data_IF_171226259178
#
_entry.id   IF_171226259178
#
_cell.length_a   1.000
_cell.length_b   1.000
_cell.length_c   1.000
_cell.angle_alpha   90.00
_cell.angle_beta   90.00
_cell.angle_gamma   90.00
#
_symmetry.space_group_name_H-M   'P 1'
#
loop_
_entity.id
_entity.type
_entity.pdbx_description
1 polymer ?
#
# COMPACT_ATOMS: atom_id res chain seq x y z
N UNK A 1 22.52 -64.05 16.73
CA UNK A 1 22.01 -62.97 15.70
C UNK A 1 22.61 -61.52 15.84
N UNK A 2 22.86 -61.17 14.59
CA UNK A 2 22.98 -59.43 14.34
C UNK A 2 23.57 -59.58 13.58
N UNK A 3 23.04 -59.25 12.53
CA UNK A 3 23.61 -58.79 10.49
C UNK A 3 23.93 -57.07 10.60
N UNK A 4 25.42 -57.03 11.04
CA UNK A 4 26.05 -55.72 10.22
C UNK A 4 25.55 -55.53 9.30
N UNK A 5 24.42 -54.70 8.86
CA UNK A 5 24.31 -54.43 7.56
C UNK A 5 25.43 -53.20 7.36
N UNK A 6 26.13 -53.43 6.05
CA UNK A 6 27.27 -52.87 5.95
C UNK A 6 26.50 -51.95 4.55
N UNK A 7 26.09 -50.93 4.62
CA UNK A 7 25.83 -49.87 3.46
C UNK A 7 27.15 -50.25 2.35
N UNK A 8 26.52 -49.85 1.32
CA UNK A 8 27.11 -49.87 -0.23
C UNK A 8 28.08 -48.65 -0.34
N UNK A 9 28.86 -48.46 -1.19
CA UNK A 9 29.79 -47.00 -1.12
C UNK A 9 29.09 -46.23 -1.72
N UNK A 10 28.09 -46.79 -2.75
CA UNK A 10 28.03 -45.63 -3.61
C UNK A 10 25.91 -44.98 -2.69
N UNK A 11 25.27 -45.74 -1.29
CA UNK A 11 24.80 -45.08 -0.44
C UNK A 11 25.64 -44.12 0.15
N UNK A 12 26.73 -44.49 0.74
CA UNK A 12 27.63 -43.57 1.66
C UNK A 12 27.82 -42.67 0.92
N UNK A 13 28.41 -42.28 -0.72
CA UNK A 13 28.57 -41.44 -0.97
C UNK A 13 26.94 -40.16 -1.46
N UNK A 14 26.21 -41.17 -1.71
CA UNK A 14 25.20 -40.10 -1.80
C UNK A 14 24.47 -39.55 -0.80
N UNK A 15 24.91 -40.38 0.26
CA UNK A 15 24.24 -39.62 2.09
C UNK A 15 25.24 -38.21 2.43
N UNK A 16 26.48 -38.61 1.61
CA UNK A 16 27.73 -37.20 2.01
C UNK A 16 27.17 -36.35 1.12
N UNK A 17 26.61 -36.26 -0.46
CA UNK A 17 26.09 -35.49 -1.13
C UNK A 17 24.66 -34.91 -0.96
N UNK A 18 24.06 -35.77 -0.02
CA UNK A 18 22.24 -34.86 0.24
C UNK A 18 22.90 -34.46 1.51
N UNK A 19 23.79 -34.80 2.73
CA UNK A 19 24.53 -33.94 3.92
C UNK A 19 24.96 -32.74 3.31
N UNK A 20 25.75 -32.44 2.28
CA UNK A 20 26.49 -31.26 1.66
C UNK A 20 25.56 -30.49 1.33
N UNK A 21 24.38 -30.77 0.28
CA UNK A 21 23.32 -30.02 0.09
C UNK A 21 22.37 -29.43 1.54
N UNK A 22 21.99 -29.88 2.51
CA UNK A 22 21.88 -29.74 3.43
C UNK A 22 22.16 -28.62 3.92
N UNK A 23 23.97 -28.36 4.50
CA UNK A 23 24.44 -27.65 5.13
C UNK A 23 24.64 -26.64 4.26
N UNK A 24 24.74 -26.52 3.07
CA UNK A 24 24.58 -25.33 2.59
C UNK A 24 23.12 -24.96 2.34
N UNK A 25 21.92 -25.53 2.15
CA UNK A 25 20.55 -25.04 2.25
C UNK A 25 20.34 -24.42 3.51
N UNK A 26 21.07 -24.92 4.75
CA UNK A 26 21.12 -24.58 6.62
C UNK A 26 21.87 -23.16 6.38
N UNK A 27 22.75 -23.07 5.67
CA UNK A 27 23.85 -21.74 5.95
C UNK A 27 23.06 -20.67 4.47
N UNK A 28 22.32 -21.34 3.43
CA UNK A 28 21.21 -20.13 2.81
C UNK A 28 20.70 -19.73 3.65
N UNK A 29 19.95 -20.48 4.69
CA UNK A 29 18.40 -20.25 5.11
C UNK A 29 18.92 -19.53 6.08
N UNK A 30 20.26 -19.75 7.28
CA UNK A 30 20.80 -18.66 7.96
C UNK A 30 21.16 -17.19 7.98
N UNK A 31 21.29 -17.15 6.14
CA UNK A 31 22.11 -16.17 5.44
C UNK A 31 21.17 -15.37 5.70
N UNK A 32 20.09 -15.82 4.64
CA UNK A 32 18.82 -14.83 4.13
C UNK A 32 18.33 -13.74 5.91
N UNK A 33 18.49 -15.06 6.63
CA UNK A 33 17.78 -14.18 8.39
C UNK A 33 18.71 -12.78 8.61
N UNK A 34 20.19 -12.51 7.83
CA UNK A 34 21.05 -11.82 8.77
C UNK A 34 20.98 -10.35 8.05
N UNK A 35 20.54 -10.38 7.27
CA UNK A 35 21.32 -8.98 6.08
C UNK A 35 19.74 -7.76 6.42
N UNK A 36 18.43 -8.23 6.50
CA UNK A 36 17.15 -7.75 6.50
C UNK A 36 16.63 -7.57 7.98
N UNK A 37 16.52 -6.70 8.26
CA UNK A 37 16.11 -6.65 10.03
C UNK A 37 15.07 -7.38 10.51
N UNK A 38 14.49 -7.66 11.54
CA UNK A 38 13.21 -8.62 11.88
C UNK A 38 12.32 -7.05 11.92
N UNK A 39 12.76 -6.38 12.25
CA UNK A 39 11.55 -4.86 12.51
C UNK A 39 10.95 -4.72 10.97
N UNK A 40 11.45 -4.53 10.33
CA UNK A 40 11.36 -4.62 8.69
C UNK A 40 10.33 -5.54 8.02
N UNK A 41 10.87 -6.73 8.56
CA UNK A 41 9.66 -8.11 7.98
C UNK A 41 8.71 -7.95 8.85
N UNK A 42 8.32 -7.28 10.04
CA UNK A 42 7.24 -7.09 10.94
C UNK A 42 6.50 -6.33 10.35
N UNK A 43 6.94 -5.13 10.11
CA UNK A 43 6.10 -4.04 9.19
C UNK A 43 5.19 -4.34 7.72
N UNK A 44 6.49 -5.21 7.16
CA UNK A 44 5.75 -5.74 6.10
C UNK A 44 4.56 -6.68 6.21
N UNK A 45 4.72 -7.62 6.77
CA UNK A 45 3.50 -8.51 7.56
C UNK A 45 2.59 -8.27 8.16
N UNK A 46 2.73 -7.25 9.25
CA UNK A 46 1.42 -6.37 9.84
C UNK A 46 0.80 -5.10 8.26
N UNK A 47 1.49 -4.86 7.44
CA UNK A 47 0.61 -4.68 6.35
C UNK A 47 0.03 -5.15 5.74
N UNK A 48 0.55 -5.97 5.60
CA UNK A 48 -0.14 -7.29 4.63
C UNK A 48 -1.48 -7.60 5.08
N UNK A 49 -1.61 -7.64 6.36
CA UNK A 49 -2.27 -8.49 7.17
C UNK A 49 -3.31 -6.92 6.95
N UNK A 50 -3.11 -6.17 7.59
CA UNK A 50 -4.39 -4.60 7.92
C UNK A 50 -4.79 -4.02 6.41
N UNK A 51 -4.24 -4.62 4.90
CA UNK A 51 -4.49 -4.19 3.76
C UNK A 51 -5.44 -4.79 3.38
N UNK A 52 -5.68 -5.99 3.79
CA UNK A 52 -6.91 -7.25 3.30
C UNK A 52 -8.01 -6.35 3.74
N UNK A 53 -8.46 -5.87 5.33
CA UNK A 53 -9.48 -5.00 5.58
C UNK A 53 -9.64 -3.51 5.52
N UNK A 54 -8.83 -3.15 4.71
CA UNK A 54 -8.83 -1.94 5.02
C UNK A 54 -9.32 -0.81 4.53
N UNK A 55 -11.06 -0.55 4.76
CA UNK A 55 -11.90 -0.20 3.98
C UNK A 55 -12.39 1.16 5.03
N UNK A 56 -11.78 0.94 6.27
CA UNK A 56 -12.39 2.32 6.69
C UNK A 56 -11.42 3.67 6.62
N UNK A 57 -11.50 4.91 6.82
CA UNK A 57 -10.50 6.07 6.91
C UNK A 57 -9.20 6.14 7.93
N UNK A 58 -9.96 5.53 8.84
CA UNK A 58 -8.69 5.34 10.10
C UNK A 58 -7.84 3.99 9.99
N UNK A 59 -8.15 3.04 9.31
CA UNK A 59 -7.28 1.78 8.92
C UNK A 59 -5.77 2.02 7.76
N UNK A 60 -6.56 3.00 6.69
CA UNK A 60 -5.79 3.87 6.02
C UNK A 60 -5.03 4.85 6.49
N UNK A 61 -5.59 5.71 7.38
CA UNK A 61 -4.57 6.64 7.72
C UNK A 61 -3.73 5.75 8.76
N UNK A 62 -3.44 4.81 9.48
CA UNK A 62 -3.17 3.86 10.06
C UNK A 62 -1.82 2.85 9.18
N UNK A 63 -2.32 2.69 8.27
CA UNK A 63 -1.81 2.10 6.81
C UNK A 63 -0.48 2.98 6.70
N UNK A 64 -0.63 4.36 6.47
CA UNK A 64 0.40 5.30 5.94
C UNK A 64 1.52 5.72 6.80
N UNK A 65 1.36 5.66 8.24
CA UNK A 65 2.29 5.72 9.80
C UNK A 65 2.87 4.77 9.23
N UNK A 66 2.58 3.54 8.99
CA UNK A 66 3.31 1.82 9.05
C UNK A 66 3.93 1.89 7.82
N UNK A 67 3.06 2.58 7.09
CA UNK A 67 4.39 2.51 5.69
C UNK A 67 5.55 4.00 5.64
N UNK A 68 5.05 5.02 6.07
CA UNK A 68 5.95 5.74 6.62
C UNK A 68 7.59 4.88 7.55
N UNK A 69 7.17 4.13 8.47
CA UNK A 69 8.16 3.43 9.27
C UNK A 69 8.80 2.31 8.82
N UNK A 70 7.82 1.58 7.56
CA UNK A 70 8.33 0.63 6.69
C UNK A 70 9.81 1.45 5.86
N UNK A 71 9.31 2.90 5.14
CA UNK A 71 10.62 3.14 4.29
C UNK A 71 11.49 4.27 5.03
N UNK A 72 11.00 4.35 6.31
CA UNK A 72 12.08 4.53 7.71
C UNK A 72 12.99 3.34 7.51
N UNK A 73 12.71 2.24 8.48
CA UNK A 73 13.37 1.52 7.99
C UNK A 73 14.18 0.88 7.38
N UNK A 74 13.90 0.59 6.07
CA UNK A 74 14.29 0.30 4.67
C UNK A 74 15.31 1.35 4.73
N UNK A 75 15.08 2.88 4.83
CA UNK A 75 16.42 3.66 4.17
C UNK A 75 17.72 3.67 5.78
N UNK A 76 16.99 3.27 6.62
CA UNK A 76 18.32 2.58 7.71
C UNK A 76 18.99 1.77 7.28
N UNK A 77 18.24 0.04 6.67
CA UNK A 77 19.13 -0.87 6.02
C UNK A 77 19.60 -0.33 5.13
N UNK A 78 19.62 0.67 4.44
CA UNK A 78 20.42 0.82 3.07
C UNK A 78 21.84 1.21 3.41
N UNK A 79 21.82 1.85 4.82
CA UNK A 79 22.64 2.67 5.19
C UNK A 79 23.49 1.63 5.75
N UNK A 80 23.44 0.31 6.32
CA UNK A 80 24.12 -0.75 6.57
C UNK A 80 25.21 -1.12 6.02
N UNK A 81 26.33 -1.13 5.88
CA UNK A 81 28.02 -1.38 5.24
C UNK A 81 27.81 -3.15 4.38
N UNK A 82 27.07 -4.04 5.40
CA UNK A 82 26.75 -4.93 4.43
C UNK A 82 25.68 -4.83 3.59
N UNK A 83 24.71 -4.12 3.62
CA UNK A 83 23.62 -3.92 2.05
C UNK A 83 24.38 -2.59 1.13
N UNK A 84 25.31 -1.80 1.89
CA UNK A 84 26.08 -0.90 0.76
C UNK A 84 26.76 -1.98 -0.12
N UNK A 85 27.60 -3.03 0.60
CA UNK A 85 28.43 -3.38 -0.32
C UNK A 85 27.23 -4.73 -1.52
N UNK A 86 26.82 -5.25 -0.60
CA UNK A 86 25.84 -6.23 -1.33
C UNK A 86 24.80 -5.19 -2.84
N UNK A 87 24.45 -4.10 -2.16
CA UNK A 87 24.06 -3.17 -3.58
C UNK A 87 24.92 -2.54 -4.60
N UNK A 88 26.01 -2.32 -4.35
CA UNK A 88 27.18 -1.59 -4.90
C UNK A 88 27.79 -2.54 -5.78
N UNK A 89 27.77 -3.72 -5.81
CA UNK A 89 28.28 -5.00 -6.02
C UNK A 89 27.06 -5.62 -7.65
N UNK A 90 26.08 -4.92 -7.97
CA UNK A 90 24.89 -5.65 -8.67
C UNK A 90 25.35 -4.65 -10.10
N UNK A 91 25.31 -5.38 -10.86
CA UNK A 91 25.90 -4.98 -12.38
C UNK A 91 24.66 -5.09 -13.36
N UNK A 92 23.49 -4.88 -12.60
CA UNK A 92 22.65 -5.55 -13.78
C UNK A 92 21.90 -4.10 -13.41
N UNK A 93 22.01 -3.14 -14.55
CA UNK A 93 21.30 -2.06 -14.70
C UNK A 93 19.99 -2.20 -15.06
N UNK A 94 19.22 -3.58 -15.67
CA UNK A 94 17.56 -3.01 -15.75
C UNK A 94 17.05 -3.43 -14.81
N UNK A 95 17.57 -3.86 -13.47
CA UNK A 95 17.02 -4.13 -12.12
C UNK A 95 17.02 -2.68 -11.59
N UNK A 96 18.53 -2.55 -11.42
CA UNK A 96 18.49 -1.39 -10.93
C UNK A 96 17.73 0.05 -11.28
N UNK A 97 17.39 0.01 -13.23
CA UNK A 97 16.41 1.56 -13.68
C UNK A 97 15.15 0.56 -12.89
N UNK A 98 14.45 -0.41 -12.94
CA UNK A 98 13.00 -1.43 -12.73
C UNK A 98 13.07 -0.66 -11.19
N UNK A 99 13.90 -0.84 -10.41
CA UNK A 99 14.25 -0.07 -8.93
C UNK A 99 13.84 1.04 -8.41
N UNK A 100 14.84 1.90 -9.38
CA UNK A 100 14.54 3.44 -9.22
C UNK A 100 13.39 3.97 -10.32
N UNK A 101 12.90 3.30 -11.03
CA UNK A 101 11.89 3.64 -11.49
C UNK A 101 10.39 3.46 -10.43
N UNK A 102 10.39 2.07 -9.78
CA UNK A 102 9.38 2.05 -9.03
C UNK A 102 8.91 2.82 -7.35
N UNK A 103 10.88 3.48 -7.37
CA UNK A 103 10.82 4.32 -5.75
C UNK A 103 9.99 5.78 -6.43
N UNK A 104 10.58 6.31 -7.87
CA UNK A 104 9.91 7.36 -8.73
C UNK A 104 8.11 7.21 -8.58
N UNK A 105 8.04 6.18 -9.48
CA UNK A 105 6.54 6.12 -9.94
C UNK A 105 5.65 6.10 -8.05
N UNK A 106 6.16 5.83 -6.76
CA UNK A 106 5.68 6.09 -5.80
C UNK A 106 5.42 7.07 -5.52
N UNK A 107 6.53 7.82 -5.31
CA UNK A 107 6.35 9.34 -4.75
C UNK A 107 5.84 10.13 -5.62
N UNK A 108 5.76 10.00 -6.98
CA UNK A 108 4.88 10.49 -7.93
C UNK A 108 3.24 10.14 -7.80
N UNK A 109 3.33 8.83 -7.16
CA UNK A 109 2.02 8.63 -6.81
C UNK A 109 1.62 9.74 -5.56
N UNK A 110 2.73 9.66 -4.62
CA UNK A 110 2.47 9.82 -3.21
C UNK A 110 2.04 11.33 -3.47
N UNK A 111 2.56 12.01 -3.91
CA UNK A 111 2.70 13.86 -4.69
C UNK A 111 1.03 13.82 -5.12
N UNK A 112 0.33 12.84 -6.13
CA UNK A 112 -1.06 12.95 -6.93
C UNK A 112 -1.27 12.91 -5.37
N UNK A 113 -1.79 11.95 -4.87
CA UNK A 113 -2.54 11.82 -3.43
C UNK A 113 -2.44 13.23 -2.31
N UNK A 114 -1.79 13.59 -2.31
CA UNK A 114 -1.78 15.13 -1.58
C UNK A 114 -2.19 16.09 -2.05
N UNK A 115 -2.18 16.62 -3.22
CA UNK A 115 -2.77 17.09 -4.47
C UNK A 115 -4.48 17.33 -4.57
N UNK A 116 -4.48 15.68 -4.44
CA UNK A 116 -6.17 14.70 -4.44
C UNK A 116 -7.03 15.54 -3.00
N UNK A 117 -5.95 15.38 -1.95
CA UNK A 117 -6.57 15.53 -0.76
C UNK A 117 -7.12 16.88 -0.02
N UNK A 118 -5.70 17.62 -0.45
CA UNK A 118 -5.79 18.91 -0.67
C UNK A 118 -6.92 19.68 -1.64
N UNK A 119 -7.32 19.46 -2.83
CA UNK A 119 -8.52 19.58 -3.37
C UNK A 119 -9.77 19.39 -2.68
N UNK A 120 -9.69 17.95 -2.15
CA UNK A 120 -10.63 17.58 -1.29
C UNK A 120 -11.11 18.76 0.02
N UNK A 121 -10.22 19.05 0.54
CA UNK A 121 -10.18 19.81 1.58
C UNK A 121 -10.34 21.34 1.15
N UNK A 122 -10.06 22.00 -0.06
CA UNK A 122 -10.83 22.70 -0.47
C UNK A 122 -12.52 23.34 -0.39
N UNK A 123 -12.54 22.39 -1.13
CA UNK A 123 -14.16 21.62 -1.47
C UNK A 123 -14.74 21.73 -0.18
N UNK A 124 -14.47 21.23 0.59
CA UNK A 124 -15.52 20.67 2.27
C UNK A 124 -15.29 22.22 3.00
N UNK A 125 -14.08 23.41 2.93
CA UNK A 125 -13.93 24.57 3.08
C UNK A 125 -14.80 25.72 2.88
N UNK A 126 -14.84 25.47 1.47
CA UNK A 126 -15.69 26.20 0.80
C UNK A 126 -17.47 25.87 0.94
N UNK A 127 -17.29 25.06 1.31
CA UNK A 127 -19.37 24.65 1.44
C UNK A 127 -19.20 24.96 2.85
N UNK A 128 -18.66 24.58 3.85
CA UNK A 128 -18.47 25.54 5.52
C UNK A 128 -18.53 26.43 5.44
N UNK A 129 -18.43 27.26 4.89
CA UNK A 129 -18.01 28.72 4.95
C UNK A 129 -19.26 29.50 4.12
N UNK A 130 -19.51 28.81 3.34
CA UNK A 130 -20.86 29.51 2.54
C UNK A 130 -22.75 28.80 3.32
N UNK A 131 -21.89 27.63 3.64
CA UNK A 131 -23.08 27.43 5.36
C UNK A 131 -23.01 28.55 6.35
N UNK A 132 -21.80 28.54 6.92
CA UNK A 132 -21.91 29.99 7.82
C UNK A 132 -22.16 30.87 7.33
N UNK A 133 -22.44 31.54 6.22
CA UNK A 133 -22.37 33.19 5.35
C UNK A 133 -24.12 32.92 5.28
N UNK A 134 -24.57 31.98 5.56
CA UNK A 134 -26.25 31.87 5.50
C UNK A 134 -27.01 32.69 4.71
N UNK A 135 -27.41 32.28 3.42
CA UNK A 135 -27.63 33.08 2.21
C UNK A 135 -29.05 32.52 1.90
N UNK A 136 -29.24 31.40 2.58
CA UNK A 136 -30.40 30.98 2.23
C UNK A 136 -30.41 29.74 0.69
N UNK A 137 -29.25 30.11 0.19
CA UNK A 137 -28.52 29.46 -1.32
C UNK A 137 -27.92 28.10 -0.64
N UNK A 138 -28.15 27.17 -0.02
CA UNK A 138 -27.37 26.14 0.46
C UNK A 138 -27.63 25.10 -0.76
N UNK A 139 -28.49 25.08 -1.20
CA UNK A 139 -28.95 24.08 -2.54
C UNK A 139 -28.30 24.61 -4.02
N UNK A 140 -27.30 25.35 -3.73
CA UNK A 140 -26.32 25.79 -5.12
C UNK A 140 -24.95 25.89 -4.30
N UNK A 141 -25.27 26.16 -3.43
CA UNK A 141 -23.10 25.73 -2.35
C UNK A 141 -23.35 24.45 -2.53
N UNK A 142 -24.31 23.39 -2.31
CA UNK A 142 -24.13 22.15 -2.48
C UNK A 142 -23.75 21.37 -3.57
N UNK A 143 -24.63 21.88 -4.62
CA UNK A 143 -24.41 21.53 -6.07
C UNK A 143 -23.36 22.00 -6.26
N UNK A 144 -22.15 22.75 -6.24
CA UNK A 144 -20.78 23.65 -6.47
C UNK A 144 -20.26 22.47 -5.54
N UNK A 145 -20.54 22.46 -4.30
CA UNK A 145 -19.38 21.05 -4.01
C UNK A 145 -19.60 20.16 -4.65
N UNK A 146 -20.49 19.48 -5.22
CA UNK A 146 -20.96 17.99 -5.69
C UNK A 146 -20.19 18.18 -7.36
N UNK A 147 -20.05 19.36 -7.63
CA UNK A 147 -18.90 19.38 -9.19
C UNK A 147 -18.20 19.17 -8.83
N UNK A 148 -17.78 19.84 -8.14
CA UNK A 148 -16.12 20.08 -7.43
C UNK A 148 -15.70 18.30 -7.24
N UNK A 149 -16.47 17.59 -6.40
CA UNK A 149 -16.25 16.26 -6.28
C UNK A 149 -15.96 15.29 -7.48
N UNK A 150 -17.12 15.68 -8.39
CA UNK A 150 -17.01 14.85 -9.55
C UNK A 150 -15.87 15.59 -10.46
N UNK A 151 -15.18 16.28 -10.36
CA UNK A 151 -13.55 16.67 -11.45
C UNK A 151 -12.80 16.08 -10.47
N UNK A 152 -12.97 15.98 -8.94
CA UNK A 152 -11.71 15.14 -8.61
C UNK A 152 -12.07 13.71 -9.02
N UNK A 153 -12.81 13.14 -9.01
CA UNK A 153 -13.50 11.86 -9.24
C UNK A 153 -12.74 11.62 -10.31
N UNK A 154 -13.28 12.34 -11.62
CA UNK A 154 -12.99 11.55 -12.81
C UNK A 154 -11.24 12.15 -13.04
N UNK A 155 -10.55 12.99 -12.03
CA UNK A 155 -9.06 12.90 -12.08
C UNK A 155 -8.76 12.02 -11.46
N UNK A 156 -8.75 11.03 -10.61
CA UNK A 156 -8.55 10.05 -9.66
C UNK A 156 -8.44 8.60 -10.49
N UNK A 157 -9.65 8.50 -10.95
CA UNK A 157 -9.81 7.88 -12.19
C UNK A 157 -9.11 7.90 -13.09
N UNK A 158 -8.76 8.62 -13.99
CA UNK A 158 -7.94 8.83 -15.06
C UNK A 158 -6.25 8.40 -14.39
N UNK A 159 -6.09 9.18 -13.21
CA UNK A 159 -4.82 8.49 -12.97
C UNK A 159 -4.75 7.18 -12.84
N UNK A 160 -5.53 6.44 -11.68
CA UNK A 160 -5.40 5.40 -11.32
C UNK A 160 -5.95 4.10 -12.66
N UNK A 161 -6.22 5.43 -14.33
CA UNK A 161 -6.32 3.88 -15.20
C UNK A 161 -5.26 3.62 -15.97
N UNK A 162 -3.58 5.18 -16.10
CA UNK A 162 -2.96 5.20 -16.14
C UNK A 162 -1.92 4.65 -15.48
N UNK A 163 -2.02 4.37 -14.63
CA UNK A 163 -1.07 3.28 -13.54
C UNK A 163 -0.90 1.94 -13.73
N UNK A 164 -2.09 1.50 -14.47
CA UNK A 164 -2.37 0.22 -14.73
C UNK A 164 -1.21 -0.42 -15.78
N UNK A 165 -0.58 0.34 -16.99
CA UNK A 165 0.10 0.23 -17.67
C UNK A 165 1.72 0.05 -17.31
N UNK A 166 1.81 0.31 -16.10
CA UNK A 166 3.38 0.33 -15.31
C UNK A 166 3.83 -1.04 -14.83
N UNK A 167 2.89 -1.96 -14.49
CA UNK A 167 2.76 -3.17 -13.71
C UNK A 167 3.18 -4.19 -14.56
N UNK A 168 3.93 -4.56 -15.52
CA UNK A 168 4.17 -5.12 -16.39
C UNK A 168 5.31 -5.93 -16.39
N UNK A 169 6.48 -5.28 -15.34
CA UNK A 169 7.52 -5.44 -16.11
C UNK A 169 8.06 -6.20 -14.57
N UNK A 170 7.99 -7.63 -14.25
CA UNK A 170 8.76 -8.09 -13.74
C UNK A 170 9.72 -9.00 -14.17
N UNK A 171 10.87 -8.37 -13.95
CA UNK A 171 12.08 -8.76 -14.55
C UNK A 171 12.92 -10.18 -13.29
N UNK A 172 13.15 -11.11 -14.07
CA UNK A 172 13.80 -12.18 -12.90
C UNK A 172 15.16 -11.58 -12.39
N UNK A 173 14.94 -11.37 -11.32
CA UNK A 173 16.58 -11.36 -10.48
C UNK A 173 17.30 -11.77 -10.42
N UNK A 174 18.71 -12.08 -10.92
CA UNK A 174 19.87 -12.35 -10.85
C UNK A 174 19.86 -13.90 -9.88
N UNK A 175 19.99 -15.18 -10.37
CA UNK A 175 20.40 -16.39 -10.05
C UNK A 175 21.07 -16.58 -9.24
N UNK A 176 22.18 -15.64 -8.76
CA UNK A 176 23.60 -15.76 -8.13
C UNK A 176 23.50 -15.34 -6.74
N UNK A 177 22.87 -14.25 -6.24
CA UNK A 177 22.88 -13.64 -5.32
C UNK A 177 21.83 -13.94 -3.99
N UNK A 178 21.93 -14.13 -3.29
CA UNK A 178 20.93 -14.90 -2.17
C UNK A 178 20.24 -12.98 -1.43
N UNK A 179 21.57 -12.82 -1.13
CA UNK A 179 20.76 -11.50 -0.33
C UNK A 179 20.38 -10.38 -0.98
N UNK A 180 21.09 -10.05 -2.15
CA UNK A 180 20.13 -9.47 -3.20
C UNK A 180 19.03 -9.64 -3.55
N UNK A 181 18.74 -11.03 -3.76
CA UNK A 181 17.38 -11.36 -4.04
C UNK A 181 16.65 -11.02 -3.03
N UNK A 182 17.29 -11.35 -1.85
CA UNK A 182 16.07 -11.24 -0.55
C UNK A 182 15.20 -9.34 -0.48
N UNK A 183 16.42 -8.69 -0.31
CA UNK A 183 16.78 -7.58 -0.65
C UNK A 183 15.48 -7.35 -1.57
N UNK A 184 15.68 -7.44 -2.86
CA UNK A 184 14.98 -6.72 -4.23
C UNK A 184 13.33 -7.46 -4.08
N UNK A 185 13.32 -8.77 -3.28
CA UNK A 185 11.85 -9.16 -3.22
C UNK A 185 11.01 -8.61 -2.22
N UNK A 186 11.92 -7.89 -1.03
CA UNK A 186 11.57 -7.22 0.17
C UNK A 186 10.65 -5.42 -0.32
N UNK A 187 11.73 -4.96 -1.37
CA UNK A 187 11.51 -3.83 -1.82
C UNK A 187 10.30 -3.95 -3.40
N UNK A 188 10.29 -4.73 -3.77
CA UNK A 188 9.36 -4.75 -4.75
C UNK A 188 7.55 -5.04 -3.61
N UNK A 189 7.70 -6.14 -2.64
CA UNK A 189 6.85 -5.68 -1.80
C UNK A 189 5.99 -4.65 -1.24
N UNK A 190 7.36 -3.83 -0.63
CA UNK A 190 7.10 -2.84 0.10
C UNK A 190 6.68 -1.51 -1.18
N UNK A 191 7.02 -1.95 -2.66
CA UNK A 191 6.63 -1.03 -3.20
C UNK A 191 4.85 -1.60 -3.59
N UNK A 192 4.81 -2.47 -3.93
CA UNK A 192 3.47 -3.20 -3.73
C UNK A 192 2.48 -2.31 -2.94
N UNK A 193 2.76 -2.45 -1.78
CA UNK A 193 1.59 -2.20 -0.42
C UNK A 193 1.99 -0.27 -0.27
N UNK A 194 2.74 -0.02 -0.91
CA UNK A 194 3.07 1.51 -1.18
C UNK A 194 2.13 2.27 -2.33
N UNK A 195 1.74 1.19 -3.59
CA UNK A 195 0.56 1.22 -4.46
C UNK A 195 -0.61 1.05 -4.15
N UNK A 196 -0.76 0.21 -2.74
CA UNK A 196 -1.99 -0.36 -2.59
C UNK A 196 -2.65 0.80 -1.56
N UNK A 197 -2.05 0.76 -0.78
CA UNK A 197 -2.28 2.10 0.31
C UNK A 197 -2.83 3.48 0.06
N UNK A 198 -1.76 3.74 -1.07
CA UNK A 198 -2.25 5.06 -1.87
C UNK A 198 -3.23 5.13 -2.75
N UNK A 199 -3.89 4.38 -3.23
CA UNK A 199 -4.66 4.00 -4.53
C UNK A 199 -5.92 3.75 -3.07
N UNK A 200 -5.75 3.30 -2.23
CA UNK A 200 -7.05 3.27 -1.30
C UNK A 200 -7.22 4.89 -0.68
N UNK A 201 -5.98 5.77 -0.28
CA UNK A 201 -6.46 6.69 0.20
C UNK A 201 -7.08 7.70 -1.58
N UNK A 202 -6.36 7.47 -2.31
CA UNK A 202 -6.76 8.30 -3.63
C UNK A 202 -8.68 7.62 -3.76
N UNK A 203 -9.03 6.22 -3.42
CA UNK A 203 -10.14 5.78 -4.07
C UNK A 203 -11.66 6.37 -3.24
N UNK A 204 -10.80 6.21 -1.35
CA UNK A 204 -11.51 7.01 -0.42
C UNK A 204 -11.78 8.81 -0.91
N UNK A 205 -11.13 9.55 -1.47
CA UNK A 205 -11.11 10.67 -1.88
C UNK A 205 -12.21 11.23 -2.83
N UNK A 206 -12.07 9.97 -3.70
CA UNK A 206 -13.02 9.93 -5.09
C UNK A 206 -14.41 9.82 -4.39
N UNK A 207 -14.25 8.92 -3.56
CA UNK A 207 -15.63 8.81 -3.12
C UNK A 207 -16.26 7.66 -3.81
N UNK A 208 -17.52 6.56 -3.24
CA UNK A 208 -18.40 5.60 -3.69
C UNK A 208 -18.98 6.37 -5.23
N UNK A 209 -19.29 5.93 -6.32
CA UNK A 209 -20.37 6.09 -7.11
C UNK A 209 -21.69 5.50 -6.40
N UNK A 210 -22.69 6.20 -6.62
CA UNK A 210 -23.84 5.87 -6.21
C UNK A 210 -23.95 4.88 -7.62
N UNK A 211 -23.94 3.24 -6.91
CA UNK A 211 -24.46 2.52 -8.06
C UNK A 211 -25.92 2.89 -8.12
N UNK A 212 -26.08 3.48 -9.71
CA UNK A 212 -27.28 3.31 -10.78
C UNK A 212 -27.62 2.10 -10.87
N UNK A 213 -28.82 1.12 -10.47
CA UNK A 213 -29.26 0.08 -10.57
C UNK A 213 -28.88 -0.51 -12.39
N UNK A 214 -27.76 -0.48 -12.67
CA UNK A 214 -27.64 -1.47 -13.92
C UNK A 214 -25.74 -2.25 -13.81
N UNK A 215 -25.62 -3.39 -14.02
CA UNK A 215 -24.69 -3.96 -14.15
C UNK A 215 -23.45 -3.98 -13.24
N UNK A 216 -23.70 -5.01 -12.34
CA UNK A 216 -23.24 -6.41 -11.91
C UNK A 216 -21.77 -6.45 -12.98
N UNK A 217 -21.13 -5.63 -12.42
CA UNK A 217 -19.35 -6.32 -13.33
C UNK A 217 -19.39 -7.18 -11.58
N UNK A 218 -20.01 -8.66 -12.01
CA UNK A 218 -19.46 -10.14 -11.43
C UNK A 218 -18.16 -9.47 -11.45
N UNK A 219 -17.65 -9.65 -9.82
CA UNK A 219 -16.28 -10.04 -9.41
C UNK A 219 -16.07 -11.39 -9.76
N UNK A 220 -15.24 -11.62 -10.17
CA UNK A 220 -14.43 -12.94 -10.92
C UNK A 220 -14.43 -14.33 -9.89
N UNK A 221 -15.73 -14.76 -9.69
CA UNK A 221 -16.78 -15.91 -8.64
C UNK A 221 -16.00 -17.05 -10.06
N UNK A 222 -14.76 -17.57 -9.76
CA UNK A 222 -14.19 -18.82 -10.34
C UNK A 222 -13.37 -19.68 -9.40
N UNK A 223 -13.77 -19.28 -8.17
CA UNK A 223 -13.50 -20.66 -7.42
C UNK A 223 -14.66 -21.31 -6.41
N UNK A 224 -14.54 -22.59 -6.87
CA UNK A 224 -15.18 -23.35 -6.61
C UNK A 224 -15.74 -23.79 -5.30
N UNK A 225 -17.06 -23.86 -4.62
CA UNK A 225 -18.05 -24.30 -4.15
C UNK A 225 -17.35 -25.35 -3.46
N UNK A 226 -17.14 -25.36 -2.09
CA UNK A 226 -17.25 -27.15 -0.77
C UNK A 226 -17.60 -26.36 0.13
N UNK A 227 -18.93 -26.78 0.81
CA UNK A 227 -19.70 -26.93 2.14
C UNK A 227 -19.79 -25.56 3.13
N UNK A 228 -21.03 -24.94 2.88
CA UNK A 228 -22.00 -25.23 4.16
C UNK A 228 -21.47 -25.13 5.83
N UNK A 229 -21.36 -24.27 6.40
CA UNK A 229 -22.54 -24.33 7.53
C UNK A 229 -22.97 -22.79 8.29
N UNK A 230 -24.03 -22.25 8.40
CA UNK A 230 -24.68 -21.47 8.95
C UNK A 230 -24.19 -20.74 10.28
N UNK A 231 -24.21 -19.55 10.45
CA UNK A 231 -24.32 -19.16 11.47
C UNK A 231 -24.40 -17.40 11.28
N UNK A 232 -25.66 -17.28 11.78
CA UNK A 232 -25.82 -15.76 12.23
C UNK A 232 -25.06 -15.36 13.86
N UNK A 233 -24.35 -14.60 13.45
CA UNK A 233 -24.03 -13.70 14.94
C UNK A 233 -24.10 -12.63 14.43
N UNK A 234 -25.29 -12.08 14.91
CA UNK A 234 -25.32 -10.45 14.94
C UNK A 234 -24.36 -9.63 16.23
N UNK A 235 -23.59 -8.96 15.39
CA UNK A 235 -22.36 -8.24 16.35
C UNK A 235 -22.43 -7.05 15.87
N UNK A 236 -23.15 -6.33 17.20
CA UNK A 236 -23.41 -4.75 17.57
C UNK A 236 -21.45 -4.11 17.39
N UNK A 237 -20.93 -3.86 16.86
CA UNK A 237 -19.58 -3.32 16.86
C UNK A 237 -19.19 -1.91 16.15
N UNK A 238 -19.53 -0.68 16.77
CA UNK A 238 -19.14 0.59 16.58
C UNK A 238 -19.37 0.34 15.03
N UNK A 239 -20.28 1.83 14.90
CA UNK A 239 -20.55 2.34 13.43
C UNK A 239 -19.06 3.43 13.15
N UNK A 240 -18.22 2.74 12.67
CA UNK A 240 -16.72 3.60 12.07
C UNK A 240 -17.47 4.21 11.05
N UNK A 241 -17.68 5.25 11.46
CA UNK A 241 -18.10 6.54 10.52
C UNK A 241 -17.00 6.50 9.02
N UNK A 242 -17.70 5.80 8.02
CA UNK A 242 -17.32 5.85 6.64
C UNK A 242 -17.59 7.95 6.43
N UNK A 243 -16.33 8.01 6.09
CA UNK A 243 -16.27 9.35 5.82
C UNK A 243 -17.11 9.72 4.66
N UNK A 244 -17.99 10.45 4.99
CA UNK A 244 -19.06 10.54 3.92
C UNK A 244 -19.06 11.76 2.80
N UNK A 245 -18.02 11.18 1.86
CA UNK A 245 -17.57 11.57 0.60
C UNK A 245 -18.09 10.85 -0.79
N UNK A 246 -19.51 9.83 -0.09
CA UNK A 246 -20.03 9.07 -1.27
C UNK A 246 -21.59 9.36 -1.22
N UNK A 247 -22.18 10.67 -0.42
CA UNK A 247 -23.58 10.55 -0.19
C UNK A 247 -23.97 11.79 -0.69
N UNK A 248 -23.94 12.82 -2.19
CA UNK A 248 -23.87 13.60 -2.34
C UNK A 248 -25.29 13.98 -2.87
N UNK A 249 -26.23 13.13 -2.99
CA UNK A 249 -28.06 12.92 -2.56
C UNK A 249 -28.72 12.67 -1.50
N UNK A 250 -28.03 12.49 -0.35
CA UNK A 250 -27.97 12.54 0.74
C UNK A 250 -27.98 13.95 1.89
N UNK A 251 -26.89 14.80 0.73
CA UNK A 251 -26.67 16.04 1.21
C UNK A 251 -27.54 17.16 1.13
N UNK A 252 -28.50 17.10 0.24
CA UNK A 252 -29.46 18.19 -0.13
C UNK A 252 -30.37 18.10 0.65
N UNK A 253 -30.58 16.59 1.37
CA UNK A 253 -31.67 16.46 1.92
C UNK A 253 -31.34 16.74 3.43
N UNK A 254 -30.31 16.49 3.67
CA UNK A 254 -30.05 17.04 5.12
C UNK A 254 -30.36 18.54 5.90
N UNK A 255 -30.49 18.86 6.52
CA UNK A 255 -30.32 20.21 7.70
C UNK A 255 -29.25 20.28 7.97
N UNK A 256 -29.06 21.65 7.81
CA UNK A 256 -27.48 23.15 7.83
C UNK A 256 -26.45 21.96 8.85
N UNK A 257 -27.26 21.98 10.23
CA UNK A 257 -26.72 21.53 11.91
C UNK A 257 -26.01 19.89 11.64
N UNK A 258 -26.50 18.98 10.76
CA UNK A 258 -26.14 17.52 9.87
C UNK A 258 -25.73 17.84 8.95
N UNK A 259 -25.43 18.74 8.09
CA UNK A 259 -24.45 18.60 7.11
C UNK A 259 -23.04 19.70 7.63
N UNK A 260 -23.34 20.42 8.47
CA UNK A 260 -21.61 20.94 9.39
C UNK A 260 -21.08 19.57 10.08
N UNK A 261 -22.03 18.66 10.62
CA UNK A 261 -21.46 18.08 11.35
C UNK A 261 -20.56 16.91 10.60
N UNK A 262 -21.28 16.71 9.24
CA UNK A 262 -20.86 15.60 8.68
C UNK A 262 -19.23 16.23 7.85
N UNK A 263 -19.77 17.53 7.52
CA UNK A 263 -17.94 18.47 6.98
C UNK A 263 -17.02 18.60 8.06
N UNK A 264 -17.31 18.67 9.07
CA UNK A 264 -16.31 18.56 10.46
C UNK A 264 -15.79 17.50 10.50
N UNK A 265 -16.21 16.02 10.07
CA UNK A 265 -15.98 14.80 10.44
C UNK A 265 -14.76 14.15 9.55
N UNK A 266 -15.30 15.23 8.25
CA UNK A 266 -14.62 14.93 7.12
C UNK A 266 -14.24 15.63 7.32
N UNK A 267 -13.82 16.88 7.60
CA UNK A 267 -12.23 17.92 7.51
C UNK A 267 -11.26 17.27 8.49
N UNK A 268 -11.70 16.61 9.94
CA UNK A 268 -11.04 16.00 10.56
C UNK A 268 -9.94 14.88 9.80
N UNK A 269 -10.62 14.11 9.21
CA UNK A 269 -10.16 12.88 8.27
C UNK A 269 -9.28 13.36 7.34
N UNK A 270 -9.78 14.42 6.51
CA UNK A 270 -8.71 14.74 5.69
C UNK A 270 -7.55 15.77 5.89
N UNK A 271 -7.28 16.08 7.43
CA UNK A 271 -6.06 16.23 8.17
C UNK A 271 -5.19 15.30 8.43
N UNK A 272 -5.99 14.35 9.01
CA UNK A 272 -4.98 13.08 9.60
C UNK A 272 -3.98 12.78 8.26
N UNK A 273 -5.19 12.44 7.27
CA UNK A 273 -4.90 12.14 5.77
C UNK A 273 -3.65 13.18 5.39
N UNK A 274 -3.76 14.19 4.84
CA UNK A 274 -2.44 15.44 4.64
C UNK A 274 -1.33 14.89 5.68
N UNK A 275 -1.56 14.88 6.95
CA UNK A 275 0.16 14.78 7.92
C UNK A 275 0.31 13.29 7.45
N UNK A 276 -0.84 12.41 7.36
CA UNK A 276 0.22 10.47 6.98
C UNK A 276 0.40 10.97 5.52
N UNK A 277 0.52 11.48 4.44
CA UNK A 277 0.82 11.63 3.58
C UNK A 277 1.68 12.51 3.51
N UNK A 278 2.17 13.64 3.80
CA UNK A 278 3.29 14.94 4.25
C UNK A 278 4.34 13.67 5.02
N UNK A 279 4.28 12.72 5.73
CA UNK A 279 5.22 12.23 6.32
C UNK A 279 5.73 11.35 5.89
N UNK A 280 4.87 10.65 5.00
CA UNK A 280 5.55 9.26 4.06
C UNK A 280 5.82 9.76 2.82
N UNK A 281 5.32 10.94 2.17
CA UNK A 281 6.34 11.87 1.03
C UNK A 281 7.42 12.02 1.22
N UNK A 282 8.00 12.30 2.77
CA UNK A 282 9.14 12.99 3.28
C UNK A 282 10.41 11.65 3.39
N UNK A 283 9.58 10.64 3.84
CA UNK A 283 10.18 9.51 3.90
C UNK A 283 10.76 8.71 2.41
N UNK A 284 9.57 8.90 1.63
CA UNK A 284 9.70 7.56 0.07
C UNK A 284 10.64 8.83 -0.27
N UNK A 285 10.97 10.12 -0.38
CA UNK A 285 11.63 10.82 -0.67
C UNK A 285 13.26 10.46 -0.73
N UNK A 286 13.46 10.53 0.69
CA UNK A 286 14.58 10.03 1.68
C UNK A 286 15.10 8.81 0.75
N UNK A 287 14.23 7.86 1.27
CA UNK A 287 14.73 6.01 0.89
C UNK A 287 15.12 5.95 -0.80
N UNK A 288 14.68 6.80 -1.78
CA UNK A 288 15.22 7.08 -3.19
C UNK A 288 16.42 7.94 -2.90
N UNK A 289 16.39 8.90 -2.25
CA UNK A 289 17.91 9.66 -2.14
C UNK A 289 18.74 8.03 -1.98
N UNK A 290 18.20 7.58 -1.11
CA UNK A 290 19.55 6.52 -0.13
C UNK A 290 19.72 5.46 -1.59
N UNK A 291 18.41 5.10 -2.59
CA UNK A 291 18.70 4.24 -3.53
C UNK A 291 19.47 4.82 -4.34
N UNK A 292 19.16 5.96 -4.94
CA UNK A 292 20.20 6.70 -5.52
C UNK A 292 21.72 6.67 -5.33
N UNK A 293 21.99 6.86 -4.20
CA UNK A 293 23.78 7.17 -4.12
C UNK A 293 24.42 5.66 -3.95
N UNK A 294 23.66 4.79 -3.51
CA UNK A 294 23.66 3.39 -3.14
C UNK A 294 24.24 2.78 -4.38
N UNK A 295 23.27 3.01 -5.80
CA UNK A 295 23.51 2.41 -7.04
C UNK A 295 24.03 3.45 -7.86
N UNK A 296 24.56 4.45 -7.90
CA UNK A 296 24.72 5.26 -9.34
C UNK A 296 26.14 5.36 -8.93
N UNK A 297 26.65 4.44 -8.40
CA UNK A 297 28.81 4.49 -7.84
C UNK A 297 29.13 3.27 -8.95
#
# INVERSE_FOLDING_TARGET
MKGSKQFSPKAVLDMGQDLKIMKETLKEAEAIGFLIPKSVMMLISGLKSSEAASTSATSICTNLGSLRDLHEGINNLIQMASVQQALSNVQDDKWINELLDGSLRLVDLCGFSRDVVCLTKESVQDLESSIRRNKGETAIDVNTYVASRKKINKMVTKYIKNLKGFNQNSTALLDKDYDLKAIGKMLKETEALGFSILKSVLILMAGEKERSKQRSWSLLSKFTQTSRVHSEVQQDAGAENLCSFNTFKSLKSMDNIALQSTLKASEMTIEKLEEGLEALFRSLVKTRVSLLNVLSH
#
